data_IF_153870775666
#
_entry.id   IF_153870775666
#
_cell.length_a   1.000
_cell.length_b   1.000
_cell.length_c   1.000
_cell.angle_alpha   90.00
_cell.angle_beta   90.00
_cell.angle_gamma   90.00
#
_symmetry.space_group_name_H-M   'P 1'
#
loop_
_entity.id
_entity.type
_entity.pdbx_description
1 polymer ?
#
# COMPACT_ATOMS: atom_id res chain seq x y z
N UNK A 1 -5.61 -43.09 -30.02
CA UNK A 1 -6.45 -43.14 -28.99
C UNK A 1 -7.47 -43.09 -29.35
N UNK A 2 -8.66 -43.36 -29.23
CA UNK A 2 -9.83 -43.21 -29.15
C UNK A 2 -10.44 -42.51 -27.95
N UNK A 3 -11.67 -41.71 -28.52
CA UNK A 3 -13.08 -41.44 -27.70
C UNK A 3 -13.97 -40.50 -28.19
N UNK A 4 -14.93 -41.79 -28.38
CA UNK A 4 -16.28 -41.19 -29.19
C UNK A 4 -16.81 -40.53 -28.03
N UNK A 5 -17.55 -39.28 -28.24
CA UNK A 5 -18.61 -39.29 -27.51
C UNK A 5 -19.71 -38.78 -28.15
N UNK A 6 -20.91 -39.68 -28.47
CA UNK A 6 -22.18 -39.56 -29.09
C UNK A 6 -22.85 -38.93 -28.30
N UNK A 7 -23.38 -37.62 -28.60
CA UNK A 7 -24.58 -36.87 -28.53
C UNK A 7 -25.86 -37.36 -28.92
N UNK A 8 -26.24 -37.35 -27.61
CA UNK A 8 -27.83 -37.63 -27.88
C UNK A 8 -28.68 -36.82 -26.83
N UNK A 9 -28.76 -35.81 -27.52
CA UNK A 9 -30.00 -35.38 -27.80
C UNK A 9 -31.58 -35.62 -27.74
N UNK A 10 -31.83 -36.16 -26.75
CA UNK A 10 -33.45 -36.57 -27.25
C UNK A 10 -33.61 -36.27 -26.14
N UNK A 11 -34.96 -34.43 -26.29
CA UNK A 11 -35.75 -34.26 -25.67
C UNK A 11 -37.11 -35.37 -25.27
N UNK A 12 -37.38 -36.08 -23.77
CA UNK A 12 -38.29 -36.61 -23.75
C UNK A 12 -39.41 -35.67 -24.27
N UNK A 13 -40.46 -36.34 -25.07
CA UNK A 13 -41.90 -36.28 -25.85
C UNK A 13 -42.49 -35.56 -24.52
N UNK A 14 -43.46 -34.63 -24.87
CA UNK A 14 -44.97 -34.64 -24.16
C UNK A 14 -45.11 -35.82 -24.22
N UNK A 15 -45.93 -35.85 -23.03
CA UNK A 15 -47.25 -36.90 -22.60
C UNK A 15 -48.57 -37.01 -23.36
N UNK A 16 -48.70 -36.43 -24.47
CA UNK A 16 -49.76 -36.50 -25.17
C UNK A 16 -50.82 -37.50 -24.79
N UNK A 17 -51.60 -37.38 -23.60
CA UNK A 17 -52.68 -38.62 -22.95
C UNK A 17 -53.24 -37.84 -22.12
N UNK A 18 -54.45 -36.96 -22.77
CA UNK A 18 -55.43 -36.55 -21.66
C UNK A 18 -56.53 -37.48 -21.31
N UNK A 19 -56.20 -37.54 -19.87
CA UNK A 19 -56.68 -38.24 -18.72
C UNK A 19 -57.87 -38.74 -19.25
N UNK A 20 -58.38 -39.59 -20.25
CA UNK A 20 -59.63 -40.16 -20.78
C UNK A 20 -60.59 -40.85 -19.42
N UNK A 21 -61.42 -40.17 -18.33
CA UNK A 21 -61.98 -40.57 -17.85
C UNK A 21 -62.72 -42.36 -18.60
N UNK A 22 -62.30 -43.75 -18.95
CA UNK A 22 -63.11 -44.17 -19.73
C UNK A 22 -64.46 -44.23 -18.68
N UNK A 23 -65.24 -44.59 -20.16
CA UNK A 23 -66.85 -44.77 -19.25
C UNK A 23 -67.28 -46.15 -18.53
N UNK A 24 -67.39 -46.02 -17.62
CA UNK A 24 -68.01 -47.30 -17.01
C UNK A 24 -68.93 -48.84 -17.76
N UNK A 25 -68.31 -49.29 -17.72
CA UNK A 25 -68.68 -50.44 -18.67
C UNK A 25 -70.25 -50.93 -17.88
N UNK A 26 -71.41 -50.46 -18.53
CA UNK A 26 -72.37 -50.89 -18.07
C UNK A 26 -72.84 -52.47 -18.92
N UNK A 27 -72.47 -53.16 -18.08
CA UNK A 27 -73.05 -54.43 -18.44
C UNK A 27 -74.39 -54.40 -18.73
N UNK A 28 -74.94 -54.72 -19.91
CA UNK A 28 -76.37 -54.54 -20.27
C UNK A 28 -76.62 -56.19 -20.25
N UNK A 29 -76.76 -56.45 -19.36
CA UNK A 29 -77.75 -58.00 -19.40
C UNK A 29 -78.49 -58.39 -20.59
N UNK A 30 -78.54 -58.63 -21.34
CA UNK A 30 -79.37 -59.09 -22.54
C UNK A 30 -80.94 -60.10 -22.13
N UNK A 31 -82.02 -58.91 -21.95
CA UNK A 31 -83.16 -59.37 -21.53
C UNK A 31 -83.66 -60.52 -22.65
N UNK A 32 -83.77 -61.91 -22.55
CA UNK A 32 -84.29 -62.73 -23.76
C UNK A 32 -85.71 -62.44 -23.40
N UNK A 33 -86.06 -61.48 -24.79
CA UNK A 33 -87.65 -61.69 -25.07
C UNK A 33 -88.21 -62.13 -25.93
N UNK A 34 -88.10 -63.85 -25.10
CA UNK A 34 -88.87 -65.26 -25.91
C UNK A 34 -89.91 -64.99 -24.99
N UNK A 35 -91.11 -65.02 -25.89
CA UNK A 35 -92.97 -65.51 -25.70
C UNK A 35 -92.88 -66.50 -24.96
N UNK A 36 -92.22 -67.79 -24.25
CA UNK A 36 -92.05 -68.73 -23.28
C UNK A 36 -90.90 -68.79 -22.52
N UNK A 37 -90.55 -68.12 -21.57
CA UNK A 37 -90.20 -68.71 -20.06
C UNK A 37 -90.16 -68.11 -18.96
N UNK A 38 -91.40 -67.75 -17.99
CA UNK A 38 -91.37 -67.58 -16.99
C UNK A 38 -90.25 -68.23 -15.92
N UNK A 39 -89.30 -67.53 -16.19
CA UNK A 39 -87.93 -67.64 -14.58
C UNK A 39 -88.35 -66.12 -14.23
N UNK A 40 -89.54 -66.39 -13.15
CA UNK A 40 -90.11 -65.19 -12.31
C UNK A 40 -88.90 -64.80 -11.51
N UNK A 41 -88.55 -63.51 -12.11
CA UNK A 41 -88.56 -62.70 -10.49
C UNK A 41 -89.30 -62.69 -9.69
N UNK A 42 -89.10 -63.58 -8.86
CA UNK A 42 -90.15 -62.95 -7.60
C UNK A 42 -90.37 -62.02 -6.76
N UNK A 43 -91.09 -61.24 -7.50
CA UNK A 43 -92.13 -60.25 -6.86
C UNK A 43 -92.32 -60.90 -5.17
N UNK A 44 -92.56 -60.38 -4.67
CA UNK A 44 -92.92 -61.16 -2.78
C UNK A 44 -94.81 -60.51 -2.74
N UNK A 45 -95.36 -61.98 -3.22
CA UNK A 45 -96.72 -62.17 -3.66
C UNK A 45 -97.10 -63.23 -4.09
N UNK A 46 -97.63 -63.61 -3.23
CA UNK A 46 -98.40 -65.44 -2.78
C UNK A 46 -98.42 -66.22 -4.13
N UNK A 47 -97.34 -67.32 -3.88
CA UNK A 47 -97.68 -68.52 -4.79
C UNK A 47 -97.89 -70.09 -3.58
N UNK A 48 -99.16 -70.55 -3.34
CA UNK A 48 -99.76 -71.32 -2.98
C UNK A 48 -99.53 -72.97 -3.57
N UNK A 49 -98.43 -72.70 -4.96
CA UNK A 49 -98.00 -74.27 -5.50
C UNK A 49 -97.10 -74.73 -4.81
N UNK A 50 -96.90 -75.66 -4.74
CA UNK A 50 -95.51 -76.77 -4.23
C UNK A 50 -94.68 -76.73 -5.52
N UNK A 51 -93.41 -76.10 -5.44
CA UNK A 51 -92.53 -76.48 -6.79
C UNK A 51 -92.40 -77.84 -7.00
N UNK A 52 -92.58 -77.92 -8.47
CA UNK A 52 -92.08 -79.45 -9.31
C UNK A 52 -90.69 -79.85 -8.60
N UNK A 53 -90.33 -80.96 -8.73
CA UNK A 53 -89.00 -81.45 -8.02
C UNK A 53 -87.95 -80.50 -9.41
N UNK A 54 -87.83 -80.78 -10.56
CA UNK A 54 -87.37 -80.37 -11.35
C UNK A 54 -86.96 -78.58 -11.14
N UNK A 55 -88.06 -78.33 -11.30
CA UNK A 55 -87.91 -76.42 -10.46
C UNK A 55 -87.56 -76.50 -9.13
N UNK A 56 -87.39 -77.43 -8.62
CA UNK A 56 -86.56 -77.02 -7.28
C UNK A 56 -85.26 -77.33 -7.66
N UNK A 57 -84.76 -78.19 -8.25
CA UNK A 57 -83.45 -78.26 -8.71
C UNK A 57 -82.95 -77.37 -9.94
N UNK A 58 -84.07 -76.89 -10.33
CA UNK A 58 -82.92 -75.74 -11.05
C UNK A 58 -82.71 -74.59 -10.24
N UNK A 59 -83.87 -74.10 -9.56
CA UNK A 59 -83.53 -73.25 -8.41
C UNK A 59 -82.20 -73.56 -7.55
N UNK A 60 -81.79 -74.44 -7.29
CA UNK A 60 -80.90 -74.68 -6.21
C UNK A 60 -79.59 -75.24 -7.09
N UNK A 61 -79.87 -75.61 -8.47
CA UNK A 61 -78.39 -75.04 -9.55
C UNK A 61 -77.72 -73.89 -9.52
N UNK A 62 -79.30 -72.99 -10.07
CA UNK A 62 -78.95 -71.44 -9.86
C UNK A 62 -78.77 -70.88 -8.73
N UNK A 63 -79.08 -71.28 -8.05
CA UNK A 63 -78.29 -70.47 -6.21
C UNK A 63 -76.50 -71.30 -6.56
N UNK A 64 -76.10 -72.38 -6.56
CA UNK A 64 -74.94 -73.07 -6.62
C UNK A 64 -74.23 -72.38 -7.77
N UNK A 65 -74.77 -71.96 -8.96
CA UNK A 65 -74.20 -71.18 -10.14
C UNK A 65 -73.55 -69.90 -9.41
N UNK A 66 -74.75 -69.06 -8.78
CA UNK A 66 -74.82 -67.72 -8.47
C UNK A 66 -73.75 -67.64 -7.33
N UNK A 67 -73.59 -68.58 -6.55
CA UNK A 67 -72.82 -68.52 -5.25
C UNK A 67 -71.45 -69.04 -5.92
N UNK A 68 -70.93 -69.46 -6.64
CA UNK A 68 -70.05 -69.70 -7.32
C UNK A 68 -69.32 -68.79 -8.07
N UNK A 69 -69.92 -67.69 -8.92
CA UNK A 69 -69.73 -67.08 -9.63
C UNK A 69 -69.05 -65.62 -8.87
N UNK A 70 -70.25 -65.46 -7.84
CA UNK A 70 -69.74 -64.49 -6.29
C UNK A 70 -68.44 -64.99 -5.84
N UNK A 71 -68.10 -65.89 -5.60
CA UNK A 71 -67.07 -66.48 -4.68
C UNK A 71 -66.02 -66.10 -5.83
N UNK A 72 -66.21 -66.89 -6.92
CA UNK A 72 -65.08 -66.46 -7.89
C UNK A 72 -64.77 -65.13 -8.29
N UNK A 73 -65.64 -64.41 -8.35
CA UNK A 73 -65.45 -63.15 -8.65
C UNK A 73 -64.53 -62.28 -7.16
N UNK A 74 -65.00 -62.70 -5.78
CA UNK A 74 -64.63 -62.36 -5.05
C UNK A 74 -63.21 -62.43 -4.44
N UNK A 75 -62.73 -63.93 -4.98
CA UNK A 75 -61.27 -64.41 -5.34
C UNK A 75 -60.20 -63.78 -6.11
N UNK A 76 -60.97 -63.57 -7.40
CA UNK A 76 -60.01 -62.53 -8.23
C UNK A 76 -60.02 -61.11 -7.78
N UNK A 77 -61.08 -60.73 -7.07
CA UNK A 77 -60.79 -59.27 -6.28
C UNK A 77 -60.22 -59.27 -5.43
N UNK A 78 -59.92 -60.24 -4.74
CA UNK A 78 -58.76 -60.13 -3.73
C UNK A 78 -57.88 -61.02 -4.11
N UNK A 79 -57.67 -61.27 -4.93
CA UNK A 79 -56.34 -61.68 -5.44
C UNK A 79 -55.68 -60.35 -6.27
N UNK A 80 -56.58 -59.77 -6.88
CA UNK A 80 -56.53 -58.12 -7.38
C UNK A 80 -55.78 -57.24 -6.76
N UNK A 81 -56.98 -57.16 -5.47
CA UNK A 81 -56.62 -55.91 -4.56
C UNK A 81 -55.27 -56.40 -4.25
N UNK A 82 -54.99 -57.48 -3.76
CA UNK A 82 -53.41 -58.15 -2.76
C UNK A 82 -52.30 -57.47 -3.46
N UNK A 83 -52.56 -58.10 -4.98
CA UNK A 83 -51.66 -57.63 -5.79
C UNK A 83 -51.10 -56.36 -5.88
N UNK A 84 -52.38 -54.99 -6.51
CA UNK A 84 -52.23 -53.78 -6.36
C UNK A 84 -51.67 -53.23 -4.86
N UNK A 85 -51.94 -53.81 -3.61
CA UNK A 85 -51.47 -53.20 -2.54
C UNK A 85 -49.82 -53.96 -2.22
N UNK A 86 -49.63 -55.09 -2.81
CA UNK A 86 -47.74 -55.30 -2.74
C UNK A 86 -47.44 -54.24 -3.95
N UNK A 87 -48.08 -54.41 -4.99
CA UNK A 87 -47.43 -53.48 -5.82
C UNK A 87 -47.10 -51.92 -5.72
N UNK A 88 -48.05 -51.53 -5.07
CA UNK A 88 -47.94 -50.08 -4.73
C UNK A 88 -47.02 -49.92 -3.36
N UNK A 89 -46.92 -50.63 -2.59
CA UNK A 89 -45.82 -50.65 -1.67
C UNK A 89 -44.63 -50.76 -1.94
N UNK A 90 -44.28 -51.83 -2.62
CA UNK A 90 -43.33 -52.38 -3.49
C UNK A 90 -42.76 -50.89 -3.96
N UNK A 91 -43.75 -50.13 -5.04
CA UNK A 91 -43.43 -49.00 -5.40
C UNK A 91 -43.13 -47.90 -4.35
N UNK A 92 -43.95 -47.35 -3.49
CA UNK A 92 -43.50 -46.17 -2.27
C UNK A 92 -42.41 -46.64 -1.49
N UNK A 93 -41.74 -47.95 -1.16
CA UNK A 93 -40.72 -48.30 -1.06
C UNK A 93 -39.32 -48.22 -1.81
N UNK A 94 -39.72 -48.48 -3.20
CA UNK A 94 -38.81 -48.11 -4.29
C UNK A 94 -38.64 -46.74 -4.37
N UNK A 95 -39.50 -45.75 -4.40
CA UNK A 95 -39.38 -44.24 -4.77
C UNK A 95 -38.78 -43.81 -3.77
N UNK A 96 -39.24 -44.07 -2.21
CA UNK A 96 -38.56 -43.47 -1.22
C UNK A 96 -36.94 -43.89 -0.98
N UNK A 97 -36.76 -44.58 -1.38
CA UNK A 97 -34.97 -45.41 -1.40
C UNK A 97 -34.63 -44.66 -2.75
N UNK A 98 -34.78 -44.05 -3.82
CA UNK A 98 -34.35 -43.49 -4.51
C UNK A 98 -34.37 -41.96 -4.46
N UNK A 99 -35.34 -41.21 -3.76
CA UNK A 99 -35.18 -40.15 -3.11
C UNK A 99 -34.41 -39.84 -2.00
N UNK A 100 -34.42 -40.65 -0.97
CA UNK A 100 -33.33 -41.21 0.13
C UNK A 100 -31.79 -40.31 -0.52
N UNK A 101 -31.49 -41.60 -1.61
CA UNK A 101 -30.26 -41.53 -2.00
C UNK A 101 -29.84 -40.54 -2.99
N UNK A 102 -30.54 -39.96 -3.52
CA UNK A 102 -30.83 -38.57 -4.26
C UNK A 102 -30.64 -37.18 -3.44
N UNK A 103 -30.82 -37.52 -2.00
CA UNK A 103 -30.93 -36.18 -1.38
C UNK A 103 -29.45 -36.25 -0.53
N UNK A 104 -29.08 -37.25 -0.45
CA UNK A 104 -27.38 -38.53 -0.13
C UNK A 104 -26.50 -37.60 -1.03
N UNK A 105 -26.74 -37.83 -2.14
CA UNK A 105 -26.11 -37.53 -3.26
C UNK A 105 -25.70 -36.11 -3.70
N UNK A 106 -26.90 -35.18 -3.14
CA UNK A 106 -27.07 -33.78 -3.04
C UNK A 106 -26.18 -33.22 -1.65
N UNK A 107 -26.36 -33.65 -0.48
CA UNK A 107 -25.35 -33.46 0.84
C UNK A 107 -23.81 -33.61 0.50
N UNK A 108 -23.24 -34.31 -0.02
CA UNK A 108 -22.23 -34.60 -0.78
C UNK A 108 -21.33 -33.23 -1.62
N UNK A 109 -22.56 -32.70 -2.77
CA UNK A 109 -22.63 -31.31 -3.55
C UNK A 109 -22.39 -30.29 -2.27
N UNK A 110 -23.27 -30.42 -1.56
CA UNK A 110 -23.39 -28.58 -0.55
C UNK A 110 -22.35 -29.09 0.00
N UNK A 111 -21.76 -30.37 0.72
CA UNK A 111 -20.56 -30.49 1.53
C UNK A 111 -19.47 -29.55 1.03
N UNK A 112 -19.09 -30.02 -0.74
CA UNK A 112 -18.13 -29.43 -1.18
C UNK A 112 -17.46 -28.29 -1.46
N UNK A 113 -19.00 -27.84 -1.96
CA UNK A 113 -18.84 -26.29 -1.81
C UNK A 113 -19.08 -25.21 -0.26
N UNK A 114 -19.62 -26.11 0.24
CA UNK A 114 -19.25 -25.19 1.68
C UNK A 114 -17.72 -25.37 2.28
N UNK A 115 -17.38 -26.49 1.66
CA UNK A 115 -15.79 -26.71 2.22
C UNK A 115 -15.04 -25.71 1.43
N UNK A 116 -15.53 -25.88 0.38
CA UNK A 116 -14.27 -24.07 -0.54
C UNK A 116 -14.24 -22.77 -0.24
N UNK A 117 -16.02 -22.79 0.10
CA UNK A 117 -16.28 -21.41 0.79
C UNK A 117 -15.67 -21.00 2.16
N UNK A 118 -15.37 -22.06 2.71
CA UNK A 118 -14.87 -21.84 4.19
C UNK A 118 -13.02 -21.47 3.76
N UNK A 119 -12.75 -22.63 3.11
CA UNK A 119 -11.50 -22.10 2.74
C UNK A 119 -11.06 -20.36 2.00
N UNK A 120 -11.52 -20.29 1.36
CA UNK A 120 -11.33 -18.85 0.77
C UNK A 120 -11.77 -17.92 1.76
N UNK A 121 -12.90 -18.27 2.44
CA UNK A 121 -13.18 -17.09 3.71
C UNK A 121 -11.56 -16.97 4.67
N UNK A 122 -11.44 -17.69 5.12
CA UNK A 122 -10.17 -18.45 6.27
C UNK A 122 -8.87 -17.73 5.37
N UNK A 123 -8.73 -17.99 4.11
CA UNK A 123 -7.26 -17.55 3.24
C UNK A 123 -7.63 -16.00 3.03
N UNK A 124 -8.98 -15.21 2.28
CA UNK A 124 -9.00 -13.90 2.69
C UNK A 124 -8.79 -13.35 3.71
N UNK A 125 -9.63 -13.83 5.23
CA UNK A 125 -9.01 -12.92 6.74
C UNK A 125 -7.32 -13.18 6.51
N UNK A 126 -6.58 -14.40 6.49
CA UNK A 126 -5.17 -14.06 6.34
C UNK A 126 -4.30 -13.55 5.78
N UNK A 127 -4.98 -12.70 4.29
CA UNK A 127 -4.41 -12.26 3.44
C UNK A 127 -5.16 -10.58 3.64
N UNK A 128 -6.20 -10.66 4.15
CA UNK A 128 -6.56 -9.50 4.88
C UNK A 128 -5.24 -8.68 5.89
N UNK A 129 -5.27 -9.92 7.24
CA UNK A 129 -4.47 -8.86 8.68
C UNK A 129 -2.96 -8.92 7.54
N UNK A 130 -2.29 -9.63 6.57
CA UNK A 130 -1.03 -9.61 6.23
C UNK A 130 -1.14 -8.02 5.22
N UNK A 131 -2.03 -7.95 4.77
CA UNK A 131 -2.44 -6.36 3.92
C UNK A 131 -2.05 -5.32 4.99
N UNK A 132 -3.29 -5.65 6.38
CA UNK A 132 -3.30 -4.62 7.48
C UNK A 132 -1.79 -4.11 8.11
N UNK A 133 -1.17 -5.19 8.49
CA UNK A 133 0.08 -5.09 8.96
C UNK A 133 1.62 -4.39 7.34
N UNK A 134 1.32 -4.90 6.44
CA UNK A 134 1.66 -3.91 5.60
C UNK A 134 1.32 -2.18 5.39
N UNK A 135 0.30 -1.93 5.88
CA UNK A 135 -0.27 -0.82 5.87
C UNK A 135 0.22 0.03 6.85
N UNK A 136 0.38 -0.94 7.83
CA UNK A 136 0.94 -0.33 9.48
C UNK A 136 2.61 0.39 8.99
N UNK A 137 3.13 -0.90 8.60
CA UNK A 137 4.54 -0.85 8.07
C UNK A 137 4.64 0.43 7.09
N UNK A 138 3.96 0.92 6.47
CA UNK A 138 3.88 2.09 5.61
C UNK A 138 3.87 2.81 6.25
N UNK A 139 2.58 3.26 7.23
CA UNK A 139 2.42 4.44 7.78
C UNK A 139 3.71 4.63 8.81
N UNK A 140 3.86 3.53 9.48
CA UNK A 140 5.72 3.39 10.22
C UNK A 140 7.06 4.32 9.19
N UNK A 141 6.92 3.92 8.23
CA UNK A 141 7.86 4.64 6.88
C UNK A 141 7.94 5.79 6.64
N UNK A 142 6.40 6.37 6.15
CA UNK A 142 5.95 7.60 5.85
C UNK A 142 6.17 8.55 7.52
N UNK A 143 5.61 7.96 8.80
CA UNK A 143 6.15 8.93 9.94
C UNK A 143 7.56 8.86 10.13
N UNK A 144 8.75 7.97 10.11
CA UNK A 144 10.10 7.87 9.77
C UNK A 144 10.60 9.21 8.73
N UNK A 145 10.25 9.33 7.94
CA UNK A 145 10.63 10.41 7.07
C UNK A 145 10.55 11.77 7.81
N UNK A 146 9.53 11.90 8.68
CA UNK A 146 9.62 13.73 9.07
C UNK A 146 10.81 14.58 9.87
N UNK A 147 11.71 13.00 10.67
CA UNK A 147 12.56 13.38 11.20
C UNK A 147 13.92 14.12 10.31
N UNK A 148 13.93 12.97 8.90
CA UNK A 148 15.13 13.69 7.73
C UNK A 148 14.77 14.87 6.97
N UNK A 149 13.62 15.38 7.12
CA UNK A 149 13.09 16.22 6.49
C UNK A 149 12.71 17.57 7.64
N UNK A 150 13.05 17.36 8.81
CA UNK A 150 13.24 18.50 9.71
C UNK A 150 14.67 18.67 9.56
N UNK A 151 15.42 17.97 9.63
CA UNK A 151 17.12 17.36 9.83
C UNK A 151 17.61 18.73 8.74
N UNK A 152 16.87 18.04 7.05
CA UNK A 152 17.08 18.98 6.00
C UNK A 152 16.92 20.47 6.00
N UNK A 153 15.91 20.75 6.53
CA UNK A 153 14.88 22.25 6.77
C UNK A 153 15.67 22.63 7.19
N UNK A 154 16.20 22.36 8.85
CA UNK A 154 16.73 22.95 9.80
C UNK A 154 18.70 23.41 9.41
N UNK A 155 18.75 22.34 8.39
CA UNK A 155 20.14 23.03 7.98
C UNK A 155 20.24 23.71 6.93
N UNK A 156 19.37 24.07 6.27
CA UNK A 156 19.03 25.05 4.87
C UNK A 156 18.49 26.44 6.12
N UNK A 157 18.20 26.75 6.90
CA UNK A 157 17.85 27.92 7.96
C UNK A 157 18.56 27.97 8.48
N UNK A 158 19.93 27.13 8.92
CA UNK A 158 20.87 27.75 9.69
C UNK A 158 21.93 28.19 8.80
N UNK A 159 22.30 27.77 7.76
CA UNK A 159 22.88 28.02 7.04
C UNK A 159 22.57 29.26 6.27
N UNK A 160 21.43 30.32 6.41
CA UNK A 160 20.30 31.25 6.20
C UNK A 160 21.61 32.56 7.26
N UNK A 161 22.06 32.10 8.45
CA UNK A 161 22.75 32.79 9.07
C UNK A 161 24.26 32.97 8.80
N UNK A 162 24.67 32.72 7.82
CA UNK A 162 26.34 32.77 7.57
C UNK A 162 26.34 34.61 7.16
N UNK A 163 27.04 35.10 7.22
CA UNK A 163 27.53 36.40 6.91
C UNK A 163 28.22 36.00 6.19
N UNK A 164 27.90 37.38 5.47
CA UNK A 164 28.46 37.73 3.65
C UNK A 164 29.79 38.03 4.06
N UNK A 165 30.85 37.51 2.85
CA UNK A 165 30.60 36.96 1.96
C UNK A 165 29.87 35.38 1.73
N UNK A 166 30.50 34.68 2.52
CA UNK A 166 29.84 33.11 2.99
C UNK A 166 28.57 33.11 2.89
N UNK A 167 27.60 33.85 2.80
CA UNK A 167 26.38 33.97 2.64
C UNK A 167 25.56 33.22 1.30
N UNK A 168 26.39 32.25 0.63
CA UNK A 168 26.05 31.96 -0.45
C UNK A 168 25.61 30.42 -1.36
N UNK A 169 24.77 30.65 -2.98
CA UNK A 169 24.13 29.72 -2.64
C UNK A 169 25.49 28.09 -3.55
N UNK A 170 25.60 27.96 -2.41
CA UNK A 170 26.85 26.27 -3.03
C UNK A 170 26.55 25.20 -3.37
N UNK A 171 27.00 24.40 -3.35
CA UNK A 171 26.91 22.79 -3.56
C UNK A 171 25.97 22.13 -2.84
N UNK A 172 26.34 22.87 -1.72
CA UNK A 172 25.67 21.87 -0.05
C UNK A 172 24.14 22.66 -0.04
N UNK A 173 23.96 23.51 -0.46
CA UNK A 173 22.70 24.40 -0.63
C UNK A 173 21.70 23.16 -1.61
N UNK A 174 22.25 23.31 -2.56
CA UNK A 174 21.72 22.38 -3.97
C UNK A 174 21.33 20.97 -3.52
N UNK A 175 22.39 19.87 -2.66
CA UNK A 175 21.96 19.30 -2.25
C UNK A 175 20.69 18.81 -1.29
N UNK A 176 21.19 19.85 -0.56
CA UNK A 176 20.18 20.37 1.15
C UNK A 176 18.57 19.99 0.03
N UNK A 177 18.15 21.06 -0.44
CA UNK A 177 17.12 21.20 -1.46
C UNK A 177 16.98 20.10 -2.19
N UNK A 178 17.38 19.47 -2.77
CA UNK A 178 17.20 18.06 -3.51
C UNK A 178 16.77 16.89 -2.45
N UNK A 179 17.37 17.03 -1.04
CA UNK A 179 17.17 16.31 -0.19
C UNK A 179 15.69 16.61 -0.03
N UNK A 180 15.05 17.83 0.49
CA UNK A 180 13.75 17.78 0.38
C UNK A 180 13.14 17.96 -0.33
N UNK A 181 13.07 18.02 -1.38
CA UNK A 181 12.16 17.29 -2.85
C UNK A 181 11.98 16.28 -2.71
N UNK A 182 13.19 15.57 -2.67
CA UNK A 182 13.21 13.49 -2.99
C UNK A 182 12.13 13.29 -1.94
N UNK A 183 12.36 13.82 -0.31
CA UNK A 183 11.67 13.71 0.78
C UNK A 183 10.04 13.48 0.64
N UNK A 184 10.14 14.83 -0.37
CA UNK A 184 8.42 15.34 0.12
C UNK A 184 7.65 14.15 -0.78
N UNK A 185 8.28 13.71 -2.17
CA UNK A 185 8.20 12.90 -3.05
C UNK A 185 7.79 12.01 -2.92
N UNK A 186 8.91 11.14 -1.99
CA UNK A 186 8.55 9.51 -1.05
C UNK A 186 7.53 9.70 -0.15
N UNK A 187 7.22 11.29 0.62
CA UNK A 187 6.00 11.27 1.41
C UNK A 187 4.84 11.16 0.51
N UNK A 188 4.81 12.03 -0.74
CA UNK A 188 3.63 11.83 -1.22
C UNK A 188 3.22 10.42 -2.14
N UNK A 189 4.52 9.52 -2.30
CA UNK A 189 4.33 8.42 -2.72
C UNK A 189 3.53 7.20 -1.65
N UNK A 190 4.47 7.13 -0.25
CA UNK A 190 3.96 6.42 0.59
C UNK A 190 2.29 6.80 0.72
N UNK A 191 1.74 7.85 1.07
CA UNK A 191 0.41 7.91 1.01
C UNK A 191 -0.86 8.04 0.30
N UNK A 192 -0.07 7.83 -1.09
CA UNK A 192 -0.98 7.09 -2.38
C UNK A 192 -0.79 5.26 -2.14
N UNK A 193 0.42 4.89 -1.49
CA UNK A 193 0.23 3.37 -1.43
C UNK A 193 -0.40 3.18 -0.30
N UNK A 194 -0.77 3.96 0.77
CA UNK A 194 -1.47 3.41 1.74
C UNK A 194 -2.49 3.52 1.64
N UNK A 195 -3.11 4.80 0.92
CA UNK A 195 -4.51 4.72 -0.05
C UNK A 195 -4.66 3.23 -0.49
N UNK A 196 -4.07 2.69 -1.73
CA UNK A 196 -4.47 1.39 -2.80
C UNK A 196 -4.61 0.48 -1.29
N UNK A 197 -3.41 0.57 -0.05
CA UNK A 197 -3.65 -0.71 0.81
C UNK A 197 -4.80 -0.68 1.66
N UNK A 198 -5.77 0.62 1.90
CA UNK A 198 -6.89 0.88 2.02
C UNK A 198 -8.25 0.17 1.47
N UNK A 199 -7.97 0.38 0.20
CA UNK A 199 -8.82 0.12 -0.96
C UNK A 199 -8.22 -1.64 -1.02
N UNK A 200 -7.79 -1.98 -1.01
CA UNK A 200 -7.27 -3.63 -1.48
C UNK A 200 -8.16 -4.59 -0.19
N UNK A 201 -7.36 -3.95 1.14
CA UNK A 201 -8.48 -3.86 2.59
C UNK A 201 -9.85 -4.18 2.62
N UNK A 202 -10.29 -3.05 2.13
CA UNK A 202 -11.78 -2.71 2.11
C UNK A 202 -12.56 -3.96 0.76
N UNK A 203 -11.79 -4.04 -0.35
CA UNK A 203 -12.28 -5.36 -1.26
C UNK A 203 -12.67 -6.45 -0.56
N UNK A 204 -11.44 -7.13 0.29
CA UNK A 204 -10.99 -8.48 0.87
C UNK A 204 -12.31 -8.78 1.18
N UNK A 205 -12.75 -7.48 2.38
CA UNK A 205 -13.60 -7.74 2.75
C UNK A 205 -15.04 -7.93 3.01
N UNK A 206 -15.20 -7.24 1.87
CA UNK A 206 -16.31 -7.30 0.61
C UNK A 206 -16.73 -8.50 0.63
N UNK A 207 -15.44 -9.18 -0.33
CA UNK A 207 -16.03 -10.28 -0.77
C UNK A 207 -15.86 -11.34 0.34
N UNK A 208 -15.25 -11.11 1.45
CA UNK A 208 -15.32 -12.26 2.51
C UNK A 208 -16.52 -12.22 3.09
N UNK A 209 -17.26 -11.13 3.16
CA UNK A 209 -18.52 -11.20 3.41
C UNK A 209 -19.85 -11.65 2.60
N UNK A 210 -19.28 -11.77 1.18
CA UNK A 210 -20.10 -12.39 -0.17
C UNK A 210 -20.18 -13.97 0.37
N UNK A 211 -18.60 -14.52 0.37
CA UNK A 211 -18.78 -15.41 0.23
C UNK A 211 -19.18 -16.53 2.13
N UNK A 212 -19.26 -15.35 2.94
CA UNK A 212 -19.94 -15.68 4.27
C UNK A 212 -21.21 -15.85 4.41
N UNK A 213 -21.69 -15.08 3.64
CA UNK A 213 -23.47 -15.15 3.33
C UNK A 213 -23.68 -16.45 2.57
N UNK A 214 -22.84 -16.75 0.94
CA UNK A 214 -23.24 -18.29 0.29
C UNK A 214 -22.93 -18.97 1.28
N UNK A 215 -21.80 -19.55 2.41
CA UNK A 215 -21.25 -19.79 3.60
C UNK A 215 -22.37 -20.39 3.89
N UNK A 216 -23.30 -19.49 4.73
CA UNK A 216 -24.36 -19.36 5.46
C UNK A 216 -25.41 -20.15 5.02
N UNK A 217 -25.99 -19.70 3.74
CA UNK A 217 -27.08 -20.09 2.76
C UNK A 217 -26.81 -21.99 2.66
N UNK A 218 -25.40 -21.99 2.68
CA UNK A 218 -24.84 -23.97 2.12
C UNK A 218 -25.27 -24.53 3.91
N UNK A 219 -24.47 -23.62 4.52
CA UNK A 219 -25.24 -24.69 5.75
C UNK A 219 -26.66 -24.92 5.95
N UNK A 220 -27.63 -23.89 6.07
CA UNK A 220 -28.56 -23.99 6.68
C UNK A 220 -29.37 -25.54 5.32
N UNK A 221 -28.91 -24.97 4.39
CA UNK A 221 -29.36 -25.78 2.82
C UNK A 221 -28.59 -27.10 3.35
N UNK A 222 -27.49 -27.59 3.43
CA UNK A 222 -27.21 -28.84 4.39
C UNK A 222 -27.79 -30.08 5.61
N UNK A 223 -28.03 -28.76 6.90
CA UNK A 223 -28.74 -29.06 7.76
C UNK A 223 -30.36 -29.28 7.24
N UNK A 224 -30.88 -28.82 6.53
CA UNK A 224 -32.26 -28.98 6.11
C UNK A 224 -32.00 -30.44 6.01
N UNK A 225 -31.61 -31.07 4.42
CA UNK A 225 -31.25 -31.99 3.55
C UNK A 225 -30.23 -33.25 4.38
N UNK A 226 -30.10 -32.69 5.72
CA UNK A 226 -29.04 -33.81 7.12
C UNK A 226 -30.56 -34.08 7.44
N UNK A 227 -31.63 -33.51 7.70
CA UNK A 227 -32.90 -33.74 8.68
C UNK A 227 -33.75 -34.50 7.76
N UNK A 228 -33.50 -34.36 6.47
CA UNK A 228 -34.68 -35.15 5.34
C UNK A 228 -33.70 -36.16 4.83
N UNK A 229 -32.84 -36.50 4.82
CA UNK A 229 -31.98 -38.00 5.12
C UNK A 229 -32.70 -39.10 5.51
N UNK A 230 -32.31 -38.12 6.83
CA UNK A 230 -32.56 -38.89 8.34
C UNK A 230 -34.33 -39.19 8.43
N UNK A 231 -35.18 -39.07 8.11
CA UNK A 231 -36.69 -39.15 7.87
C UNK A 231 -37.13 -40.56 7.30
N UNK A 232 -37.73 -41.10 8.31
CA UNK A 232 -38.26 -42.34 7.76
C UNK A 232 -39.65 -42.46 8.31
N UNK A 233 -40.52 -43.70 7.80
CA UNK A 233 -41.99 -43.95 8.04
C UNK A 233 -42.21 -44.19 9.54
N UNK A 234 -41.32 -44.35 10.68
CA UNK A 234 -41.90 -44.01 11.80
C UNK A 234 -41.52 -42.86 12.43
N UNK A 235 -40.95 -41.92 11.69
CA UNK A 235 -40.42 -40.84 12.60
C UNK A 235 -41.76 -39.98 12.65
N UNK A 236 -41.69 -39.32 14.14
CA UNK A 236 -42.21 -38.42 14.44
C UNK A 236 -42.35 -37.26 14.38
N UNK A 237 -41.57 -36.58 13.24
CA UNK A 237 -41.54 -35.39 12.84
C UNK A 237 -42.63 -34.67 11.59
N UNK A 238 -42.48 -36.49 10.71
CA UNK A 238 -43.34 -36.24 9.25
C UNK A 238 -45.04 -36.22 9.15
N UNK A 239 -44.97 -35.07 9.04
CA UNK A 239 -46.75 -34.80 8.78
C UNK A 239 -46.82 -34.18 6.93
N UNK A 240 -48.25 -34.43 6.98
CA UNK A 240 -49.24 -33.85 5.65
C UNK A 240 -48.43 -32.36 5.28
N UNK A 241 -48.21 -32.19 3.84
CA UNK A 241 -47.55 -30.98 3.69
C UNK A 241 -48.54 -30.63 2.29
N UNK A 242 -49.99 -30.55 1.81
CA UNK A 242 -50.50 -30.51 0.71
C UNK A 242 -50.06 -29.52 -0.49
N UNK A 243 -49.38 -28.39 0.27
CA UNK A 243 -49.37 -27.34 -1.43
C UNK A 243 -47.60 -27.34 -1.60
N UNK A 244 -46.75 -28.76 -1.11
CA UNK A 244 -45.43 -28.66 -1.19
C UNK A 244 -44.72 -28.68 -2.11
N UNK A 245 -45.96 -30.00 -2.97
CA UNK A 245 -45.60 -30.25 -4.38
C UNK A 245 -45.52 -29.86 -5.41
N UNK A 246 -45.65 -28.07 -5.32
CA UNK A 246 -45.59 -27.26 -6.43
C UNK A 246 -44.01 -26.71 -6.55
N UNK A 247 -43.23 -26.87 -7.65
CA UNK A 247 -42.32 -25.98 -7.91
C UNK A 247 -42.26 -24.42 -7.88
N UNK A 248 -41.46 -23.82 -7.56
CA UNK A 248 -41.56 -22.06 -7.35
C UNK A 248 -41.00 -21.41 -8.75
N UNK A 249 -41.23 -20.82 -9.07
CA UNK A 249 -40.78 -20.38 -10.66
C UNK A 249 -39.51 -19.73 -10.66
N UNK A 250 -39.49 -18.88 -9.56
CA UNK A 250 -38.28 -18.28 -9.02
C UNK A 250 -36.89 -19.38 -8.62
N UNK A 251 -36.87 -20.74 -8.44
CA UNK A 251 -36.19 -22.04 -8.52
C UNK A 251 -35.36 -21.66 -8.82
N UNK A 252 -33.64 -21.95 -8.95
CA UNK A 252 -32.61 -22.08 -9.18
C UNK A 252 -32.27 -23.46 -9.57
N UNK A 253 -31.37 -23.53 -10.56
CA UNK A 253 -30.75 -25.00 -10.89
C UNK A 253 -29.90 -25.15 -10.58
N UNK A 254 -29.53 -26.46 -10.70
CA UNK A 254 -28.09 -27.19 -10.19
C UNK A 254 -26.64 -26.20 -10.81
N UNK A 255 -26.76 -26.01 -11.99
CA UNK A 255 -25.92 -25.40 -12.74
C UNK A 255 -25.75 -24.16 -12.41
N UNK A 256 -27.19 -23.05 -12.21
CA UNK A 256 -27.03 -21.58 -11.41
C UNK A 256 -26.91 -21.90 -10.22
N UNK A 257 -27.13 -22.54 -9.15
CA UNK A 257 -26.42 -22.69 -7.87
C UNK A 257 -25.08 -22.98 -7.82
N UNK A 258 -24.26 -23.71 -8.84
CA UNK A 258 -23.12 -24.01 -8.65
C UNK A 258 -22.12 -22.87 -9.57
N UNK A 259 -22.94 -22.72 -10.05
CA UNK A 259 -22.14 -21.55 -10.96
C UNK A 259 -22.34 -19.91 -9.75
N UNK A 260 -23.19 -19.82 -9.13
CA UNK A 260 -23.03 -18.71 -8.22
C UNK A 260 -21.88 -18.78 -6.95
N UNK A 261 -22.05 -19.99 -6.82
CA UNK A 261 -20.52 -20.45 -5.94
C UNK A 261 -19.41 -19.71 -6.64
N UNK A 262 -19.20 -20.72 -7.69
CA UNK A 262 -18.18 -20.48 -8.47
C UNK A 262 -17.65 -19.00 -8.93
N UNK A 263 -18.35 -18.00 -9.27
CA UNK A 263 -18.16 -17.24 -9.49
C UNK A 263 -18.08 -16.08 -8.18
N UNK A 264 -18.45 -16.43 -7.07
CA UNK A 264 -18.11 -15.95 -5.54
C UNK A 264 -16.85 -16.06 -5.59
N UNK A 265 -16.49 -17.60 -5.51
CA UNK A 265 -15.41 -17.92 -5.51
C UNK A 265 -14.21 -17.42 -5.95
N UNK A 266 -14.53 -17.05 -7.53
CA UNK A 266 -12.82 -16.62 -8.96
C UNK A 266 -13.41 -14.84 -8.60
N UNK A 267 -14.14 -14.37 -7.83
CA UNK A 267 -14.10 -12.63 -7.26
C UNK A 267 -13.17 -12.70 -6.35
N UNK A 268 -13.37 -13.26 -4.81
CA UNK A 268 -12.80 -13.63 -3.55
C UNK A 268 -11.06 -13.75 -3.61
N UNK A 269 -10.72 -14.59 -4.69
CA UNK A 269 -9.53 -15.02 -5.52
C UNK A 269 -8.38 -14.40 -6.31
N UNK A 270 -9.57 -13.58 -7.34
CA UNK A 270 -8.57 -12.23 -7.98
C UNK A 270 -8.47 -11.28 -6.44
N UNK A 271 -9.10 -10.84 -5.49
CA UNK A 271 -8.93 -9.81 -4.72
C UNK A 271 -7.69 -10.28 -3.83
N UNK A 272 -7.65 -11.63 -3.38
CA UNK A 272 -6.93 -12.14 -2.73
C UNK A 272 -5.22 -12.07 -3.57
N UNK A 273 -5.38 -12.31 -5.15
CA UNK A 273 -4.02 -12.25 -5.71
C UNK A 273 -4.01 -10.66 -5.79
N UNK A 274 -4.72 -9.72 -6.18
CA UNK A 274 -4.52 -8.56 -6.36
C UNK A 274 -3.33 -8.03 -4.73
N UNK A 275 -4.25 -8.50 -3.87
CA UNK A 275 -3.22 -8.09 -2.36
C UNK A 275 -2.04 -8.87 -2.25
N UNK A 276 -1.95 -9.95 -2.85
CA UNK A 276 -0.39 -10.34 -2.57
C UNK A 276 0.59 -9.96 -3.31
N UNK A 277 -0.10 -9.34 -5.11
CA UNK A 277 1.01 -8.67 -5.41
C UNK A 277 1.46 -6.97 -5.11
N UNK A 278 0.37 -6.37 -4.66
CA UNK A 278 0.11 -5.14 -3.66
C UNK A 278 1.16 -4.97 -2.92
N UNK A 279 0.76 -6.61 -1.42
CA UNK A 279 1.95 -6.44 -0.86
C UNK A 279 3.89 -6.57 -1.18
N UNK A 280 4.09 -7.83 -2.46
CA UNK A 280 4.70 -7.55 -3.25
C UNK A 280 5.86 -5.75 -3.58
N UNK A 281 5.19 -5.50 -4.42
CA UNK A 281 5.20 -3.76 -4.39
C UNK A 281 5.61 -3.06 -3.34
N UNK A 282 4.49 -2.84 -2.40
CA UNK A 282 5.04 -2.04 -1.25
C UNK A 282 6.29 -2.73 -0.65
N UNK A 283 6.76 -3.81 -0.64
CA UNK A 283 8.15 -4.49 0.16
C UNK A 283 9.19 -3.73 -0.87
N UNK A 284 8.80 -3.16 -2.34
CA UNK A 284 9.78 -3.11 -3.22
C UNK A 284 9.93 -1.18 -3.11
N UNK A 285 8.87 -0.38 -2.58
CA UNK A 285 8.39 0.25 -2.55
C UNK A 285 9.45 1.23 -1.37
N UNK A 286 9.39 0.71 -0.33
CA UNK A 286 9.38 0.35 1.19
C UNK A 286 11.48 0.17 1.08
N UNK A 287 11.86 -0.52 0.00
CA UNK A 287 13.16 -0.47 0.46
C UNK A 287 13.59 0.49 -0.65
N UNK A 288 13.30 0.78 -1.62
CA UNK A 288 13.66 1.10 -2.60
C UNK A 288 14.16 2.83 -2.22
N UNK A 289 12.72 3.27 -1.26
CA UNK A 289 12.61 4.96 -0.87
C UNK A 289 13.36 5.13 0.18
N UNK A 290 13.76 3.73 1.04
CA UNK A 290 14.97 4.16 1.97
C UNK A 290 16.26 3.75 1.42
N UNK A 291 16.38 3.45 0.84
CA UNK A 291 17.71 3.21 -0.22
C UNK A 291 17.99 5.05 -0.74
N UNK A 292 17.26 5.57 -1.68
CA UNK A 292 17.36 6.70 -2.19
C UNK A 292 17.47 7.44 -1.02
N UNK A 293 16.84 7.79 -0.07
CA UNK A 293 16.58 8.77 0.92
C UNK A 293 18.50 8.85 1.51
N UNK A 294 19.07 7.69 1.66
CA UNK A 294 20.06 7.14 2.23
C UNK A 294 21.78 7.63 1.08
N UNK A 295 21.07 7.49 0.26
CA UNK A 295 22.26 7.93 -0.57
C UNK A 295 22.28 9.32 -0.80
N UNK A 296 20.71 10.30 -0.71
CA UNK A 296 21.24 11.21 -0.79
C UNK A 296 21.40 11.73 0.39
N UNK A 297 21.48 11.29 1.51
CA UNK A 297 22.02 11.74 2.93
C UNK A 297 23.42 11.89 2.85
N UNK A 298 23.80 10.87 1.83
CA UNK A 298 25.81 10.82 1.67
C UNK A 298 26.11 11.57 1.00
N UNK A 299 25.26 11.98 -0.20
CA UNK A 299 25.78 13.01 -0.93
C UNK A 299 25.87 14.73 -0.38
N UNK A 300 24.60 15.15 0.65
CA UNK A 300 24.91 15.72 1.49
C UNK A 300 25.78 15.74 2.06
N UNK A 301 26.15 14.82 2.87
CA UNK A 301 27.15 14.33 4.31
C UNK A 301 28.46 14.70 2.61
N UNK A 302 29.07 14.02 2.07
CA UNK A 302 29.89 14.61 0.85
C UNK A 302 30.03 15.92 0.74
N UNK A 303 28.76 16.45 0.24
CA UNK A 303 28.90 18.29 -0.21
C UNK A 303 29.31 18.95 1.30
N UNK A 304 28.59 18.42 2.55
CA UNK A 304 29.40 19.01 3.53
C UNK A 304 31.21 18.76 4.23
N UNK A 305 31.28 17.74 3.57
CA UNK A 305 33.22 17.60 4.34
C UNK A 305 33.24 18.17 3.33
N UNK A 306 33.31 18.54 1.70
CA UNK A 306 34.17 19.05 0.58
C UNK A 306 34.14 20.58 1.20
N UNK A 307 32.56 21.17 1.35
CA UNK A 307 32.60 22.56 1.91
C UNK A 307 33.72 22.90 2.63
N UNK A 308 33.58 22.08 4.03
CA UNK A 308 34.43 22.31 5.09
C UNK A 308 35.79 22.43 4.76
N UNK A 309 36.44 21.33 4.12
CA UNK A 309 37.53 20.76 3.63
C UNK A 309 38.13 22.59 2.81
N UNK A 310 37.26 23.16 1.76
CA UNK A 310 37.52 24.44 1.35
C UNK A 310 37.47 25.59 2.11
N UNK A 311 36.78 25.66 3.05
CA UNK A 311 36.76 26.44 4.25
C UNK A 311 37.98 26.74 5.24
N UNK A 312 38.35 25.59 5.63
CA UNK A 312 39.50 25.38 6.16
C UNK A 312 40.42 25.70 5.09
N UNK A 313 40.91 25.30 4.49
CA UNK A 313 42.01 25.84 3.39
C UNK A 313 41.79 27.27 3.23
N UNK A 314 41.04 28.00 3.28
CA UNK A 314 40.86 29.21 2.67
C UNK A 314 41.07 29.99 4.02
N UNK A 315 40.31 29.61 5.44
CA UNK A 315 40.58 29.91 6.76
C UNK A 315 42.45 29.82 7.11
N UNK A 316 43.16 29.01 6.55
CA UNK A 316 44.31 28.82 6.61
C UNK A 316 45.44 29.85 6.20
N UNK A 317 45.33 29.55 4.62
CA UNK A 317 45.16 30.73 4.15
C UNK A 317 45.57 32.06 4.31
N UNK A 318 44.00 32.74 4.58
CA UNK A 318 43.96 33.92 5.57
C UNK A 318 44.98 34.33 6.38
N UNK A 319 45.06 33.16 7.73
CA UNK A 319 45.93 32.97 8.85
C UNK A 319 47.42 33.31 8.37
N UNK A 320 47.64 32.48 7.24
CA UNK A 320 49.36 32.40 6.80
C UNK A 320 49.31 33.92 6.50
N UNK A 321 48.63 34.71 5.66
CA UNK A 321 48.65 36.19 5.00
C UNK A 321 48.35 37.19 6.17
N UNK A 322 47.82 36.86 6.72
CA UNK A 322 47.48 38.16 7.96
C UNK A 322 48.93 37.87 9.21
N UNK A 323 49.81 35.99 9.13
CA UNK A 323 50.84 36.55 9.97
C UNK A 323 52.01 36.92 8.91
N UNK A 324 52.40 37.15 7.83
CA UNK A 324 52.93 37.68 6.96
C UNK A 324 53.10 39.26 6.98
N UNK A 325 51.62 39.63 6.92
CA UNK A 325 50.93 40.97 7.24
C UNK A 325 51.80 42.03 8.28
N UNK A 326 51.39 40.81 9.52
CA UNK A 326 51.75 41.12 10.86
C UNK A 326 53.59 41.50 11.11
N UNK A 327 54.17 40.69 10.34
CA UNK A 327 55.41 40.64 10.28
C UNK A 327 55.91 41.96 9.64
N UNK A 328 55.62 42.36 8.19
CA UNK A 328 55.58 43.57 7.65
C UNK A 328 55.39 44.84 7.98
N UNK A 329 53.95 44.84 9.17
CA UNK A 329 53.66 46.11 9.69
C UNK A 329 55.36 46.54 10.98
N UNK A 330 55.34 45.19 11.46
CA UNK A 330 56.45 45.05 12.23
C UNK A 330 58.01 45.73 11.84
N UNK A 331 58.20 45.60 10.81
CA UNK A 331 59.32 45.90 9.91
C UNK A 331 59.21 47.07 9.07
N UNK A 332 57.81 47.45 9.25
CA UNK A 332 58.21 49.34 8.57
C UNK A 332 57.55 50.15 9.78
N UNK A 333 57.09 49.52 10.62
CA UNK A 333 57.56 50.54 11.80
C UNK A 333 58.92 50.85 12.37
N UNK A 334 59.61 49.35 12.31
CA UNK A 334 60.99 49.61 12.56
C UNK A 334 61.73 50.54 11.30
N UNK A 335 61.26 50.21 10.16
CA UNK A 335 61.65 51.63 9.20
C UNK A 335 61.38 52.95 9.60
N UNK A 336 59.74 53.17 9.64
CA UNK A 336 59.58 54.59 10.53
C UNK A 336 60.23 55.10 11.26
N UNK A 337 60.66 54.16 12.01
CA UNK A 337 61.50 54.77 13.48
C UNK A 337 62.99 55.23 12.83
N UNK A 338 63.45 54.38 11.53
CA UNK A 338 65.00 54.80 11.68
C UNK A 338 64.53 55.89 10.55
N UNK A 339 64.10 56.38 9.65
CA UNK A 339 63.93 57.30 9.04
C UNK A 339 63.61 58.55 10.00
N UNK A 340 62.93 58.62 10.71
CA UNK A 340 62.37 59.81 11.88
C UNK A 340 64.22 60.00 12.36
N UNK A 341 65.00 58.74 12.97
CA UNK A 341 65.89 58.98 13.57
C UNK A 341 66.96 59.37 12.66
N UNK A 342 67.49 59.36 11.43
CA UNK A 342 68.17 59.80 10.05
C UNK A 342 67.82 61.23 9.90
N UNK A 343 66.62 61.45 9.67
CA UNK A 343 66.45 63.13 9.73
C UNK A 343 66.75 63.89 11.05
N UNK A 344 66.42 63.22 12.42
CA UNK A 344 67.01 64.31 13.27
C UNK A 344 68.35 64.24 13.02
N UNK A 345 69.06 62.84 12.98
CA UNK A 345 70.54 62.96 12.85
C UNK A 345 71.41 64.20 11.81
N UNK A 346 70.40 64.77 10.84
CA UNK A 346 70.71 65.22 9.68
C UNK A 346 70.56 67.02 10.44
N UNK A 347 69.66 67.22 11.35
CA UNK A 347 69.48 68.42 11.91
C UNK A 347 70.96 69.28 12.35
N UNK A 348 71.24 68.31 12.80
CA UNK A 348 72.74 69.27 13.59
C UNK A 348 73.54 69.31 12.78
N UNK A 349 74.11 68.42 12.14
CA UNK A 349 74.99 69.29 10.77
C UNK A 349 74.90 70.21 10.14
N UNK A 350 73.37 70.50 9.62
CA UNK A 350 72.92 71.40 9.19
C UNK A 350 72.82 72.63 9.54
N UNK A 351 72.26 72.47 10.92
CA UNK A 351 72.46 73.69 12.04
C UNK A 351 73.68 74.66 12.13
N UNK A 352 75.28 73.63 12.08
CA UNK A 352 76.58 73.69 12.05
C UNK A 352 76.72 74.76 10.86
N UNK A 353 76.41 73.78 9.48
CA UNK A 353 76.64 74.74 8.23
C UNK A 353 76.00 76.05 8.24
N UNK A 354 74.54 76.24 8.35
CA UNK A 354 74.18 77.27 8.63
C UNK A 354 74.41 78.12 9.45
N UNK A 355 74.56 78.14 10.75
CA UNK A 355 75.79 78.41 11.66
C UNK A 355 77.00 79.08 11.13
N UNK A 356 78.10 78.87 10.48
CA UNK A 356 78.67 78.97 9.99
C UNK A 356 78.91 79.95 8.70
N UNK A 357 77.97 80.21 7.63
CA UNK A 357 78.01 80.77 6.73
C UNK A 357 77.15 82.13 7.50
N UNK A 358 76.22 82.20 8.39
CA UNK A 358 75.56 83.54 9.43
C UNK A 358 76.96 83.81 9.72
N UNK A 359 77.72 83.46 10.51
CA UNK A 359 79.20 84.09 10.84
C UNK A 359 80.00 84.71 10.00
N UNK A 360 79.97 84.06 8.77
CA UNK A 360 80.57 84.56 7.80
C UNK A 360 80.45 85.74 6.64
N UNK A 361 78.77 85.56 7.24
CA UNK A 361 77.84 86.66 6.51
C UNK A 361 78.50 88.47 7.40
N UNK A 362 79.07 88.65 9.06
CA UNK A 362 79.46 89.57 9.18
C UNK A 362 80.87 89.63 8.68
N UNK A 363 81.64 89.06 7.91
CA UNK A 363 82.50 89.66 7.58
C UNK A 363 83.16 91.10 6.98
N UNK A 364 83.90 92.00 7.63
CA UNK A 364 83.57 93.00 6.92
C UNK A 364 84.29 93.77 5.40
N UNK A 365 84.21 94.88 4.79
CA UNK A 365 84.16 95.17 3.53
C UNK A 365 85.01 94.10 2.80
N UNK A 366 86.18 94.07 2.42
CA UNK A 366 86.65 93.42 1.32
C UNK A 366 86.82 91.26 1.98
N UNK A 367 86.75 91.64 2.80
CA UNK A 367 86.53 90.68 3.68
C UNK A 367 85.62 89.53 3.26
N UNK A 368 84.41 89.89 3.32
CA UNK A 368 83.41 89.64 2.94
C UNK A 368 83.20 88.82 1.63
N UNK A 369 84.19 87.84 1.07
CA UNK A 369 85.05 86.70 0.24
C UNK A 369 83.86 85.44 -0.38
N UNK A 370 83.57 85.49 -1.17
CA UNK A 370 82.99 84.53 -2.38
C UNK A 370 83.95 83.68 -2.07
N UNK A 371 85.19 82.94 -1.37
CA UNK A 371 85.88 81.98 -1.41
C UNK A 371 85.26 80.39 -1.59
N UNK A 372 86.24 79.51 -1.70
CA UNK A 372 85.97 78.20 -1.68
C UNK A 372 85.15 78.00 -0.67
N UNK A 373 85.56 78.33 0.67
CA UNK A 373 85.10 77.81 1.79
C UNK A 373 83.42 78.42 1.94
N UNK A 374 83.47 79.70 1.39
CA UNK A 374 81.69 80.05 1.16
C UNK A 374 80.95 79.55 -0.02
N UNK A 375 81.46 78.77 -1.07
CA UNK A 375 80.71 77.89 -1.85
C UNK A 375 80.95 76.26 -1.08
N UNK A 376 81.73 76.15 -0.66
CA UNK A 376 81.17 74.45 -0.22
C UNK A 376 80.50 74.54 0.67
N UNK A 377 80.08 75.22 1.59
CA UNK A 377 78.95 75.52 3.01
C UNK A 377 78.00 75.65 2.80
N UNK A 378 77.80 76.84 1.56
CA UNK A 378 76.62 76.50 0.46
C UNK A 378 76.04 75.06 -0.23
N UNK A 379 77.17 74.97 -0.66
CA UNK A 379 76.95 73.51 -1.23
C UNK A 379 76.34 72.53 -0.37
N UNK A 380 76.96 72.39 1.28
CA UNK A 380 76.77 71.37 1.89
C UNK A 380 75.59 71.75 2.61
N UNK A 381 74.75 72.85 2.60
CA UNK A 381 73.98 73.06 3.23
C UNK A 381 72.83 72.82 1.58
N UNK A 382 72.54 73.06 1.02
CA UNK A 382 72.02 72.49 -0.27
C UNK A 382 71.66 70.79 -0.38
N UNK A 383 73.05 70.61 -0.23
CA UNK A 383 72.95 68.66 -0.19
C UNK A 383 72.45 68.44 1.15
N UNK A 384 72.38 68.79 2.24
CA UNK A 384 71.81 68.22 3.50
C UNK A 384 70.42 68.64 3.31
N UNK A 385 70.07 69.62 2.85
CA UNK A 385 68.43 70.38 2.70
C UNK A 385 67.99 69.29 1.80
N UNK A 386 68.38 68.95 0.34
CA UNK A 386 67.90 68.07 -0.18
C UNK A 386 67.77 66.45 0.14
N UNK A 387 68.98 66.11 1.18
CA UNK A 387 69.00 64.96 1.80
C UNK A 387 67.71 64.80 2.67
N UNK A 388 67.83 66.12 3.41
CA UNK A 388 66.25 66.54 4.12
C UNK A 388 64.88 65.72 3.83
N UNK A 389 65.09 66.51 3.02
CA UNK A 389 63.48 66.79 2.10
C UNK A 389 63.01 64.98 1.58
N UNK A 390 64.18 64.78 0.95
CA UNK A 390 64.26 62.80 0.38
C UNK A 390 63.99 62.27 1.37
N UNK A 391 64.13 62.56 2.55
CA UNK A 391 63.96 61.07 3.92
C UNK A 391 62.56 61.96 4.47
N UNK A 392 62.25 63.16 4.34
CA UNK A 392 60.77 63.39 4.85
C UNK A 392 60.10 62.65 3.87
N UNK A 393 60.08 62.80 2.20
CA UNK A 393 59.12 62.46 1.46
C UNK A 393 58.95 60.77 1.69
N UNK A 394 59.69 59.83 1.89
CA UNK A 394 60.16 58.77 2.08
C UNK A 394 59.82 57.79 3.92
N UNK A 395 59.81 59.35 4.41
CA UNK A 395 58.81 58.84 5.91
C UNK A 395 57.85 58.96 5.67
N UNK A 396 56.83 59.55 4.23
CA UNK A 396 55.66 59.77 3.65
C UNK A 396 55.39 58.59 3.42
N UNK A 397 56.13 58.06 2.78
CA UNK A 397 55.56 57.05 2.04
C UNK A 397 55.30 55.99 3.07
N UNK A 398 56.05 55.84 3.60
CA UNK A 398 56.52 54.86 4.73
C UNK A 398 54.97 54.52 5.78
N UNK A 399 55.30 56.03 6.21
CA UNK A 399 53.64 55.93 7.31
C UNK A 399 52.53 55.77 6.50
N UNK A 400 52.04 56.21 5.16
CA UNK A 400 51.34 55.30 4.45
C UNK A 400 50.89 54.23 4.22
N UNK A 401 51.88 53.52 3.52
CA UNK A 401 52.26 51.88 3.50
C UNK A 401 51.78 51.02 4.91
N UNK A 402 52.33 51.86 5.97
CA UNK A 402 51.71 51.13 7.45
C UNK A 402 50.74 51.59 7.86
N UNK A 403 49.83 52.48 7.43
CA UNK A 403 48.39 52.60 7.61
C UNK A 403 47.48 51.39 6.39
N UNK A 404 48.19 51.44 5.17
CA UNK A 404 47.64 50.39 4.09
C UNK A 404 47.32 48.86 4.52
N UNK A 405 48.63 48.74 5.57
CA UNK A 405 48.82 47.63 6.20
C UNK A 405 47.61 47.08 7.30
N UNK A 406 47.75 48.16 8.40
CA UNK A 406 47.00 47.90 9.30
C UNK A 406 45.71 47.94 8.65
N UNK A 407 45.38 48.51 7.96
CA UNK A 407 43.78 48.43 7.12
C UNK A 407 42.97 47.00 6.39
N UNK A 408 44.79 46.61 5.70
CA UNK A 408 44.72 44.83 5.36
C UNK A 408 44.58 43.96 6.62
N UNK A 409 45.51 44.14 7.54
CA UNK A 409 45.65 43.06 8.82
C UNK A 409 43.61 42.91 9.31
N UNK A 410 43.39 44.44 8.99
CA UNK A 410 41.39 44.14 9.98
C UNK A 410 40.97 43.43 9.11
N UNK A 411 41.33 43.76 7.81
CA UNK A 411 40.15 42.96 6.26
C UNK A 411 40.42 41.47 6.88
N UNK A 412 41.88 40.96 7.04
CA UNK A 412 42.07 39.58 7.17
C UNK A 412 41.43 39.17 8.17
N UNK A 413 41.43 39.62 9.60
CA UNK A 413 41.08 39.22 10.91
C UNK A 413 39.85 39.01 10.18
N UNK A 414 38.55 40.08 10.09
CA UNK A 414 37.54 39.63 9.94
C UNK A 414 36.95 38.91 8.86
N UNK A 415 37.68 38.66 7.82
CA UNK A 415 37.58 37.50 6.76
C UNK A 415 37.58 36.03 7.83
N UNK A 416 38.64 35.68 8.12
CA UNK A 416 39.00 34.64 9.15
C UNK A 416 37.83 35.02 10.37
N UNK A 417 37.06 35.50 10.50
CA UNK A 417 36.00 35.41 11.47
C UNK A 417 34.65 34.99 10.83
N UNK A 418 34.73 35.07 9.67
CA UNK A 418 33.81 34.99 8.88
C UNK A 418 33.42 33.84 8.34
N UNK A 419 35.37 33.37 8.27
CA UNK A 419 35.36 31.62 7.44
C UNK A 419 35.07 30.39 8.66
N UNK A 420 35.26 31.11 9.93
CA UNK A 420 35.38 30.28 11.13
C UNK A 420 33.83 29.91 11.78
N UNK A 421 32.95 31.48 11.14
CA UNK A 421 31.45 31.60 11.79
C UNK A 421 30.83 30.35 10.74
N UNK A 422 31.14 30.52 9.43
CA UNK A 422 30.52 29.36 8.34
C UNK A 422 30.85 27.95 8.68
N UNK A 423 32.58 27.66 9.29
CA UNK A 423 32.48 26.83 9.58
C UNK A 423 31.85 25.95 10.89
N UNK A 424 31.55 26.61 11.86
CA UNK A 424 30.94 26.75 12.83
C UNK A 424 29.49 26.01 12.81
N UNK A 425 28.84 26.90 11.81
CA UNK A 425 27.80 26.68 11.28
C UNK A 425 27.90 25.22 10.59
N UNK A 426 28.43 24.82 9.67
CA UNK A 426 28.50 23.63 9.15
C UNK A 426 28.59 22.44 10.06
N UNK A 427 29.54 22.61 10.81
CA UNK A 427 30.35 21.39 11.34
C UNK A 427 29.18 20.74 12.68
N UNK A 428 28.69 22.11 13.43
CA UNK A 428 28.46 22.13 14.99
C UNK A 428 26.60 22.06 14.71
N UNK A 429 25.91 22.72 13.76
CA UNK A 429 24.72 23.15 13.51
C UNK A 429 24.32 22.19 12.45
N UNK A 430 24.93 22.00 11.44
CA UNK A 430 24.24 20.87 10.48
C UNK A 430 24.75 19.52 10.46
N UNK A 431 26.19 19.38 10.06
CA UNK A 431 26.13 17.94 10.21
C UNK A 431 26.19 17.24 11.71
N UNK A 432 26.36 18.02 12.84
CA UNK A 432 26.32 17.07 14.17
C UNK A 432 24.32 16.50 14.07
N UNK A 433 23.68 17.68 13.65
CA UNK A 433 22.31 16.98 13.64
C UNK A 433 21.97 15.72 12.58
N UNK A 434 22.86 15.84 11.06
CA UNK A 434 22.91 14.93 10.48
C UNK A 434 23.11 13.27 11.10
N UNK A 435 23.98 13.28 11.98
CA UNK A 435 24.30 12.11 12.96
C UNK A 435 22.67 11.82 13.04
N UNK A 436 21.94 12.25 13.40
CA UNK A 436 20.68 11.70 13.99
C UNK A 436 19.48 11.01 12.68
N UNK A 437 20.10 10.98 11.60
CA UNK A 437 19.52 10.36 10.72
C UNK A 437 18.87 8.34 10.36
N UNK A 438 17.63 8.75 10.56
CA UNK A 438 16.95 7.16 10.50
C UNK A 438 18.11 5.94 9.34
N UNK A 439 17.87 4.85 10.18
CA UNK A 439 18.89 4.01 9.27
C UNK A 439 17.61 3.29 8.45
N UNK A 440 18.33 2.53 7.28
CA UNK A 440 17.36 2.47 6.12
C UNK A 440 16.35 0.99 6.63
N UNK A 441 16.26 0.28 7.70
CA UNK A 441 15.11 -0.66 8.56
C UNK A 441 14.43 0.15 9.02
N UNK A 442 14.32 1.67 9.50
CA UNK A 442 13.42 2.57 10.00
C UNK A 442 13.36 2.99 9.34
N UNK A 443 13.87 3.82 7.98
CA UNK A 443 12.83 4.52 6.91
C UNK A 443 12.06 3.26 6.34
N UNK A 444 12.18 1.85 6.38
CA UNK A 444 11.34 0.92 5.40
C UNK A 444 10.59 0.71 7.10
N UNK A 445 10.40 1.12 7.82
CA UNK A 445 9.32 1.46 9.07
C UNK A 445 9.06 -0.53 9.84
N UNK A 446 10.65 -0.68 9.68
CA UNK A 446 10.97 -1.36 10.80
C UNK A 446 10.90 -1.14 12.25
N UNK A 447 10.38 -0.75 13.21
CA UNK A 447 10.58 -0.28 14.32
C UNK A 447 9.54 -0.92 15.04
#
# INVERSE_FOLDING_TARGET
MAQTDVLLTKEPAPQSIQACELPCKEYDVACNTGAYTSSGLATAGFRTAKYLMDEWFQNCYARYHQAFADRDHSERQRHESRQLAAETEALAQRTQQDSTRKTGERLEDIHCWKSELQREIEELSAETDLMMAQKLRLARALDATAVPFSIATDNLQCRERRQHPDLVRDYVEVELLKETELIRNIQELLKRTISQAVGQIRLNREHKETCEMDWSDKVEAYNIDETCTRYNNESTQVQFHPHSSKFEESASTPETWAKFTQDNLLRAERERLASVNLRKLIDCILRDTAEDLRLQCDAVNMAFTRRCEELDDACHKLQYHLQKTLREITDQEHQVAALKQAIKDKEAPLRVAQTRLYQRSHRPNVELCRDAAQFRLQSEVEELIMSLNALKEKLQDSEQALRNLEDTRMSLEKDIAVKTNSLFIDRQKCMAHRNRYPSVLQLAGYQ
#
